data_IF_937087015887
#
_entry.id   IF_937087015887
#
_cell.length_a   1.000
_cell.length_b   1.000
_cell.length_c   1.000
_cell.angle_alpha   90.00
_cell.angle_beta   90.00
_cell.angle_gamma   90.00
#
_symmetry.space_group_name_H-M   'P 1'
#
loop_
_entity.id
_entity.type
_entity.pdbx_description
1 polymer ?
#
# COMPACT_ATOMS: atom_id res chain seq x y z
N UNK A 1 -25.95 -7.72 -9.45
CA UNK A 1 -24.09 -7.30 -9.13
C UNK A 1 -23.60 -8.79 -9.00
N UNK A 2 -22.31 -8.42 -9.19
CA UNK A 2 -21.00 -9.99 -9.37
C UNK A 2 -20.94 -9.88 -7.97
N UNK A 3 -20.83 -11.02 -7.68
CA UNK A 3 -20.34 -11.34 -5.99
C UNK A 3 -18.90 -11.64 -6.00
N UNK A 4 -18.08 -11.45 -5.40
CA UNK A 4 -16.43 -11.45 -5.50
C UNK A 4 -16.56 -13.33 -5.67
N UNK A 5 -15.49 -13.93 -6.00
CA UNK A 5 -14.96 -15.14 -6.28
C UNK A 5 -13.89 -15.36 -5.36
N UNK A 6 -13.79 -16.61 -4.92
CA UNK A 6 -12.09 -17.51 -4.20
C UNK A 6 -10.92 -16.72 -4.77
N UNK A 7 -9.98 -16.43 -4.70
CA UNK A 7 -8.75 -15.48 -5.35
C UNK A 7 -9.11 -14.38 -6.20
N UNK A 8 -10.04 -13.84 -6.39
CA UNK A 8 -9.96 -12.05 -6.33
C UNK A 8 -10.13 -11.60 -5.38
N UNK A 9 -8.94 -10.28 -5.53
CA UNK A 9 -8.68 -9.09 -4.68
C UNK A 9 -9.00 -7.92 -5.04
N UNK A 10 -8.78 -6.99 -3.95
CA UNK A 10 -9.38 -5.85 -4.50
C UNK A 10 -8.01 -4.79 -3.76
N UNK A 11 -7.19 -3.87 -4.39
CA UNK A 11 -6.30 -3.05 -3.48
C UNK A 11 -7.14 -1.39 -3.44
N UNK A 12 -7.26 -0.61 -2.07
CA UNK A 12 -7.95 0.50 -2.21
C UNK A 12 -6.84 1.14 -1.89
N UNK A 13 -6.61 2.63 -2.54
CA UNK A 13 -5.70 3.52 -2.65
C UNK A 13 -6.37 4.46 -1.80
N UNK A 14 -6.34 5.04 -0.57
CA UNK A 14 -6.14 6.29 0.07
C UNK A 14 -5.11 6.44 1.08
N UNK A 15 -5.29 7.38 2.27
CA UNK A 15 -4.16 7.85 3.12
C UNK A 15 -2.99 6.45 3.50
N UNK A 16 -3.43 5.50 3.75
CA UNK A 16 -2.77 4.27 3.72
C UNK A 16 -3.76 3.05 2.55
N UNK A 17 -3.18 1.69 2.52
CA UNK A 17 -3.51 0.96 0.98
C UNK A 17 -4.01 -0.31 2.04
N UNK A 18 -4.99 -0.78 1.41
CA UNK A 18 -5.83 -1.57 2.07
C UNK A 18 -6.10 -3.05 0.56
N UNK A 19 -5.30 -4.09 0.69
CA UNK A 19 -5.53 -5.52 -0.10
C UNK A 19 -6.08 -5.97 0.64
N UNK A 20 -7.37 -6.63 0.08
CA UNK A 20 -7.98 -7.90 0.64
C UNK A 20 -8.55 -8.99 -0.96
N UNK A 21 -8.35 -10.12 -0.35
CA UNK A 21 -8.41 -11.51 -1.33
C UNK A 21 -9.56 -12.45 -0.10
N UNK A 22 -10.42 -12.87 -1.62
CA UNK A 22 -11.55 -13.51 -0.82
C UNK A 22 -10.90 -14.71 -0.95
N UNK A 23 -10.96 -15.49 -0.09
CA UNK A 23 -10.81 -16.91 0.43
C UNK A 23 -11.68 -18.14 0.11
N UNK A 24 -13.28 -17.51 0.07
CA UNK A 24 -14.35 -18.17 0.11
C UNK A 24 -15.27 -18.81 1.40
N UNK A 25 -15.80 -20.06 1.56
CA UNK A 25 -16.04 -20.47 2.60
C UNK A 25 -14.90 -20.88 3.44
N UNK A 26 -13.91 -21.15 3.51
CA UNK A 26 -12.00 -21.41 3.91
C UNK A 26 -12.30 -20.09 4.55
N UNK A 27 -11.37 -20.60 5.86
CA UNK A 27 -10.76 -19.67 7.38
C UNK A 27 -9.28 -19.83 6.86
N UNK A 28 -8.54 -19.04 6.25
CA UNK A 28 -7.36 -19.32 6.12
C UNK A 28 -6.97 -18.49 7.02
N UNK A 29 -5.62 -18.82 8.19
CA UNK A 29 -4.98 -18.66 9.06
C UNK A 29 -3.48 -18.11 8.01
N UNK A 30 -3.07 -16.51 8.15
CA UNK A 30 -1.78 -16.30 8.01
C UNK A 30 -0.79 -16.86 8.76
N UNK A 31 0.61 -17.14 7.75
CA UNK A 31 1.73 -17.23 8.16
C UNK A 31 2.64 -16.29 7.86
N UNK A 32 2.01 -15.16 7.57
CA UNK A 32 3.15 -14.09 6.99
C UNK A 32 2.91 -12.92 7.03
N UNK A 33 1.98 -12.64 8.78
CA UNK A 33 1.37 -11.38 9.05
C UNK A 33 -0.11 -10.93 8.33
N UNK A 34 -0.37 -11.79 7.66
CA UNK A 34 -1.82 -10.92 7.21
C UNK A 34 -2.92 -11.70 8.39
N UNK A 35 -4.22 -10.09 8.31
CA UNK A 35 -5.26 -10.54 9.16
C UNK A 35 -6.17 -11.22 8.70
N UNK A 36 -6.46 -12.16 8.52
CA UNK A 36 -7.73 -13.14 8.68
C UNK A 36 -9.08 -12.62 8.99
N UNK A 37 -10.24 -12.27 8.26
CA UNK A 37 -10.79 -11.29 8.55
C UNK A 37 -12.32 -11.76 7.62
N UNK A 38 -13.24 -11.28 7.88
CA UNK A 38 -14.30 -11.56 7.13
C UNK A 38 -14.93 -11.12 6.02
N UNK A 39 -15.22 -11.61 4.77
CA UNK A 39 -14.83 -10.90 3.45
C UNK A 39 -16.58 -10.47 3.17
N UNK A 40 -17.78 -11.01 3.37
CA UNK A 40 -19.07 -11.06 3.24
C UNK A 40 -20.04 -12.10 3.77
N UNK A 41 -21.28 -11.73 3.75
CA UNK A 41 -22.63 -12.45 4.12
C UNK A 41 -23.16 -12.12 3.64
N UNK A 42 -24.51 -12.50 2.74
CA UNK A 42 -25.69 -11.83 2.01
C UNK A 42 -26.67 -12.49 2.49
N UNK A 43 -26.73 -12.13 3.67
CA UNK A 43 -28.45 -12.60 4.33
C UNK A 43 -27.88 -13.18 5.33
N UNK A 44 -28.85 -13.59 6.60
CA UNK A 44 -28.44 -14.19 7.86
C UNK A 44 -28.20 -15.57 7.79
N UNK A 45 -28.72 -16.64 6.50
CA UNK A 45 -28.62 -17.67 6.56
C UNK A 45 -27.98 -18.16 5.26
N UNK A 46 -27.01 -17.15 4.89
CA UNK A 46 -25.81 -17.44 3.89
C UNK A 46 -24.66 -17.86 4.21
N UNK A 47 -23.92 -18.52 3.52
CA UNK A 47 -22.49 -19.20 4.46
C UNK A 47 -21.68 -17.47 3.92
N UNK A 48 -21.16 -17.37 4.71
CA UNK A 48 -19.93 -16.66 5.11
C UNK A 48 -18.47 -16.74 4.24
N UNK A 49 -18.40 -15.64 3.60
CA UNK A 49 -16.90 -15.42 2.68
C UNK A 49 -15.86 -14.61 3.68
N UNK A 50 -14.82 -15.35 3.76
CA UNK A 50 -13.80 -14.61 3.91
C UNK A 50 -12.58 -13.97 3.69
N UNK A 51 -11.52 -12.84 4.09
CA UNK A 51 -10.82 -12.59 3.40
C UNK A 51 -9.53 -13.06 3.37
N UNK A 52 -8.07 -13.05 3.76
CA UNK A 52 -6.92 -12.42 3.98
C UNK A 52 -6.79 -10.78 3.28
N UNK A 53 -6.31 -10.11 4.60
CA UNK A 53 -6.16 -8.50 4.30
C UNK A 53 -4.67 -8.25 4.66
N UNK A 54 -4.24 -7.60 4.13
CA UNK A 54 -3.01 -6.73 3.80
C UNK A 54 -2.80 -5.10 4.08
N UNK A 55 -2.16 -4.19 5.08
CA UNK A 55 -2.61 -3.34 4.96
C UNK A 55 -0.78 -2.14 4.86
N UNK A 56 -0.86 -1.50 4.45
CA UNK A 56 0.32 -0.69 4.42
C UNK A 56 -0.07 0.71 4.52
N UNK A 57 0.65 1.57 5.79
CA UNK A 57 -0.04 2.48 6.57
C UNK A 57 0.54 3.95 5.58
N UNK A 58 1.28 3.53 4.42
CA UNK A 58 1.31 5.28 4.08
C UNK A 58 1.50 4.35 2.51
N UNK A 59 -0.50 4.75 2.20
CA UNK A 59 -0.36 5.33 0.70
C UNK A 59 -0.25 6.55 -0.27
N UNK A 60 -1.05 7.15 0.00
CA UNK A 60 -0.94 8.37 -0.46
C UNK A 60 -0.36 9.99 0.71
N UNK A 61 -0.71 9.76 1.62
CA UNK A 61 -0.04 10.10 2.50
C UNK A 61 1.34 10.53 2.45
N UNK A 62 2.83 9.75 1.39
CA UNK A 62 3.33 10.06 1.26
C UNK A 62 3.40 10.82 0.12
N UNK A 63 2.65 11.02 -0.92
CA UNK A 63 2.14 12.04 -2.04
C UNK A 63 2.13 13.01 -1.27
N UNK A 64 0.79 13.02 -0.41
CA UNK A 64 0.68 14.38 0.21
C UNK A 64 1.87 15.09 1.34
N UNK A 65 3.10 14.33 1.56
CA UNK A 65 4.47 14.67 2.57
C UNK A 65 5.69 14.67 1.54
N UNK A 66 5.29 14.76 0.18
CA UNK A 66 6.22 15.06 -0.77
C UNK A 66 6.13 16.26 -1.27
N UNK A 67 4.47 17.01 -1.09
CA UNK A 67 4.18 17.92 -1.57
C UNK A 67 4.18 18.99 -0.18
N UNK A 68 3.85 18.61 0.85
CA UNK A 68 3.32 19.14 2.05
C UNK A 68 4.67 19.47 2.86
N UNK A 69 5.40 18.72 3.31
CA UNK A 69 6.78 18.62 3.90
C UNK A 69 8.01 18.83 3.49
N UNK A 70 7.98 18.30 2.39
CA UNK A 70 9.67 18.33 1.44
C UNK A 70 9.46 19.21 0.48
N UNK A 71 8.32 19.84 -0.22
CA UNK A 71 7.92 20.53 -1.16
C UNK A 71 8.72 19.92 -2.42
N UNK A 72 8.96 18.71 -2.69
CA UNK A 72 9.24 18.44 -3.81
C UNK A 72 8.23 18.78 -5.16
N UNK A 73 7.27 18.59 -4.29
CA UNK A 73 6.09 18.12 -5.63
C UNK A 73 4.95 19.95 -5.39
N UNK A 74 4.15 20.48 -5.89
CA UNK A 74 3.31 21.87 -6.04
C UNK A 74 1.96 20.64 -5.60
N UNK A 75 1.29 19.86 -6.61
CA UNK A 75 0.56 19.17 -6.35
C UNK A 75 0.58 17.69 -6.56
N UNK A 76 -0.32 16.84 -6.25
CA UNK A 76 -0.36 15.14 -6.09
C UNK A 76 -0.09 14.95 -7.66
N UNK A 77 -0.97 15.22 -8.58
CA UNK A 77 -0.83 14.75 -10.42
C UNK A 77 0.67 15.68 -10.23
N UNK A 78 1.41 16.19 -9.75
CA UNK A 78 2.97 16.42 -10.83
C UNK A 78 4.09 14.81 -10.31
N UNK A 79 3.41 13.94 -9.66
CA UNK A 79 4.07 12.91 -9.26
C UNK A 79 4.32 12.14 -10.17
N UNK A 80 3.10 11.96 -11.24
CA UNK A 80 3.02 11.38 -12.16
C UNK A 80 3.57 12.09 -13.46
N UNK A 81 3.74 13.25 -13.70
CA UNK A 81 4.77 13.69 -14.54
C UNK A 81 5.62 13.54 -14.24
N UNK A 82 6.49 14.21 -13.26
CA UNK A 82 8.17 14.10 -13.04
C UNK A 82 8.32 12.84 -13.01
N UNK A 83 8.10 11.74 -12.34
CA UNK A 83 8.15 10.02 -12.72
C UNK A 83 8.43 9.96 -14.07
N UNK A 84 7.07 9.82 -14.69
CA UNK A 84 7.78 10.19 -16.20
C UNK A 84 8.94 10.44 -17.20
N UNK A 85 9.06 11.98 -16.59
CA UNK A 85 10.61 12.28 -17.38
C UNK A 85 11.45 11.52 -17.58
N UNK A 86 11.81 10.73 -16.00
CA UNK A 86 13.15 10.05 -15.72
C UNK A 86 12.67 8.16 -16.06
N UNK A 87 13.99 7.50 -16.31
CA UNK A 87 13.58 5.97 -16.99
C UNK A 87 13.47 4.68 -15.86
N UNK A 88 14.38 5.47 -14.44
CA UNK A 88 14.10 4.69 -13.57
C UNK A 88 14.22 6.29 -12.30
N UNK A 89 14.64 5.40 -10.92
CA UNK A 89 15.07 5.59 -10.00
C UNK A 89 16.51 5.95 -9.66
N UNK A 90 17.19 6.33 -10.83
CA UNK A 90 18.67 6.12 -10.70
C UNK A 90 19.43 6.20 -9.57
N UNK A 91 18.64 4.18 -8.96
CA UNK A 91 19.82 3.86 -7.80
C UNK A 91 18.78 4.33 -6.35
N UNK A 92 18.26 5.16 -6.39
CA UNK A 92 16.97 5.76 -5.28
C UNK A 92 16.07 4.94 -4.58
N UNK A 93 16.07 4.40 -3.52
CA UNK A 93 14.81 3.91 -3.07
C UNK A 93 14.49 4.70 -1.57
N UNK A 94 13.03 5.19 -1.82
CA UNK A 94 12.39 5.70 -0.57
C UNK A 94 11.47 4.42 -0.20
N UNK A 95 11.66 4.43 1.05
CA UNK A 95 10.68 3.85 2.33
C UNK A 95 9.90 4.31 3.20
N UNK A 96 8.61 4.96 2.54
CA UNK A 96 8.04 5.72 3.11
C UNK A 96 7.52 5.29 4.72
N UNK A 97 7.73 4.68 5.63
CA UNK A 97 7.29 3.88 6.54
C UNK A 97 7.38 4.89 7.95
N UNK A 98 6.47 6.14 8.05
CA UNK A 98 6.90 7.28 8.59
C UNK A 98 5.98 7.11 10.34
N UNK A 99 5.50 6.15 10.14
CA UNK A 99 4.49 5.29 11.14
C UNK A 99 5.14 3.50 11.53
N UNK A 100 5.81 3.79 11.31
CA UNK A 100 6.46 1.74 10.97
C UNK A 100 5.97 1.46 9.51
N UNK A 101 6.21 0.01 9.57
CA UNK A 101 6.04 -0.96 8.66
C UNK A 101 4.70 -1.69 9.46
N UNK A 102 3.66 -1.80 8.64
CA UNK A 102 1.83 -2.81 8.51
C UNK A 102 2.69 -4.24 7.96
N UNK A 103 1.75 -4.91 7.38
CA UNK A 103 1.82 -6.21 7.14
C UNK A 103 2.98 -5.95 6.24
N UNK A 104 3.90 -7.24 5.85
CA UNK A 104 3.43 -8.71 6.48
C UNK A 104 4.57 -8.30 7.44
N UNK A 105 5.35 -6.83 8.06
CA UNK A 105 6.40 -7.51 8.76
C UNK A 105 6.38 -6.88 9.97
N UNK A 106 5.21 -5.62 10.45
CA UNK A 106 4.69 -5.30 12.02
C UNK A 106 5.72 -4.49 12.73
N UNK A 107 6.37 -3.83 12.19
CA UNK A 107 7.79 -2.95 12.41
C UNK A 107 7.54 -1.69 12.85
N UNK A 108 6.57 -1.77 14.38
CA UNK A 108 6.28 -0.32 14.48
C UNK A 108 7.93 0.68 14.74
N UNK A 109 8.90 0.16 14.60
CA UNK A 109 10.14 1.01 15.33
C UNK A 109 10.96 1.14 13.59
N UNK A 110 10.46 1.07 12.23
CA UNK A 110 10.58 1.33 11.25
C UNK A 110 10.49 2.54 11.29
N UNK A 111 11.20 3.61 10.16
CA UNK A 111 11.12 4.79 9.88
C UNK A 111 11.12 4.80 8.51
N UNK A 112 11.10 6.24 8.19
CA UNK A 112 10.95 6.58 6.69
C UNK A 112 12.69 6.41 6.50
N UNK A 113 12.69 6.22 5.44
CA UNK A 113 14.45 5.87 4.51
C UNK A 113 14.61 6.21 3.22
N UNK A 114 15.49 6.89 2.85
CA UNK A 114 16.12 7.26 1.38
C UNK A 114 17.09 7.17 1.09
N UNK A 115 17.79 6.47 0.40
CA UNK A 115 19.22 5.87 0.05
C UNK A 115 19.62 5.79 -1.17
N UNK A 116 20.73 5.89 -1.68
CA UNK A 116 20.96 5.80 -2.97
C UNK A 116 20.97 7.18 -3.64
N UNK A 117 21.46 8.02 -2.96
CA UNK A 117 21.12 9.33 -3.48
C UNK A 117 22.53 9.18 -4.01
N UNK A 118 22.79 9.68 -5.11
CA UNK A 118 23.93 10.64 -6.01
C UNK A 118 23.64 11.89 -6.37
N UNK A 119 24.95 12.51 -6.64
CA UNK A 119 24.58 13.52 -7.79
C UNK A 119 24.12 14.13 -8.62
N UNK A 120 23.73 12.63 -9.59
CA UNK A 120 22.67 13.03 -10.51
C UNK A 120 21.07 12.88 -10.17
N UNK A 121 21.06 12.49 -8.83
CA UNK A 121 19.57 12.21 -8.38
C UNK A 121 18.89 14.04 -8.14
N UNK A 122 17.74 14.10 -8.84
CA UNK A 122 16.63 14.67 -9.11
C UNK A 122 15.50 14.45 -8.24
N UNK A 123 14.71 15.65 -7.94
CA UNK A 123 13.67 15.15 -7.73
C UNK A 123 12.33 14.45 -8.38
N UNK A 124 12.37 14.26 -9.66
CA UNK A 124 12.04 12.81 -10.73
C UNK A 124 12.48 11.54 -10.06
N UNK A 125 13.65 11.19 -9.63
CA UNK A 125 13.98 9.69 -9.38
C UNK A 125 13.60 9.68 -8.13
N UNK A 126 12.40 11.00 -7.42
CA UNK A 126 11.93 10.30 -5.93
C UNK A 126 10.38 10.28 -5.84
#
# INVERSE_FOLDING_TARGET
>A
KKESKPGEAKNTYGTGLFLLMNTGASIVQSKHGLLTTACFQLGPDAKPQYALEGAVGTGGVSVSWLRDGLGLIASPEETEQLAATVEDTGGVYFVPAFSGLLAPYWREDARGLMIGLTQYTTRAHI
#
